data_IF_146760021657
#
_entry.id   IF_146760021657
#
_cell.length_a   1.000
_cell.length_b   1.000
_cell.length_c   1.000
_cell.angle_alpha   90.00
_cell.angle_beta   90.00
_cell.angle_gamma   90.00
#
_symmetry.space_group_name_H-M   'P 1'
#
loop_
_entity.id
_entity.type
_entity.pdbx_description
1 polymer ?
#
# COMPACT_ATOMS: atom_id res chain seq x y z
N UNK A 1 -30.26 14.34 25.96
CA UNK A 1 -31.19 14.54 24.83
C UNK A 1 -30.68 15.65 24.32
N UNK A 2 -29.83 15.47 23.14
CA UNK A 2 -29.11 17.04 22.43
C UNK A 2 -30.65 18.09 21.59
N UNK A 3 -30.24 18.85 21.83
CA UNK A 3 -31.73 19.44 21.38
C UNK A 3 -30.54 20.57 20.52
N UNK A 4 -30.78 20.86 19.36
CA UNK A 4 -30.15 21.19 18.13
C UNK A 4 -30.99 21.57 17.21
N UNK A 5 -30.89 22.71 16.43
CA UNK A 5 -31.05 23.53 15.16
C UNK A 5 -30.36 22.95 13.82
N UNK A 6 -28.81 22.51 14.09
CA UNK A 6 -27.53 22.23 13.02
C UNK A 6 -27.95 21.27 13.00
N UNK A 7 -27.85 21.03 11.59
CA UNK A 7 -27.70 19.76 10.60
C UNK A 7 -26.31 19.09 11.32
N UNK A 8 -25.18 19.63 11.17
CA UNK A 8 -23.77 19.09 11.10
C UNK A 8 -22.98 19.99 12.08
N UNK A 9 -21.86 19.20 12.99
CA UNK A 9 -20.77 19.62 13.63
C UNK A 9 -19.72 19.26 13.22
N UNK A 10 -18.85 20.04 13.33
CA UNK A 10 -17.25 20.08 12.57
C UNK A 10 -16.61 20.35 13.99
N UNK A 11 -15.72 19.41 14.10
CA UNK A 11 -14.45 19.09 15.13
C UNK A 11 -13.37 19.17 14.90
N UNK A 12 -12.53 20.53 15.01
CA UNK A 12 -11.34 21.09 14.79
C UNK A 12 -10.29 20.20 15.72
N UNK A 13 -9.18 19.25 15.76
CA UNK A 13 -7.93 19.43 16.50
C UNK A 13 -6.67 19.67 15.65
N UNK A 14 -5.86 20.75 16.09
CA UNK A 14 -4.49 21.76 15.59
C UNK A 14 -4.85 22.06 14.08
N UNK A 15 -5.65 21.25 13.00
CA UNK A 15 -5.46 21.43 11.90
C UNK A 15 -7.40 22.64 11.59
N UNK A 16 -6.71 23.61 10.29
CA UNK A 16 -8.05 24.47 9.96
C UNK A 16 -8.42 23.26 8.96
N UNK A 17 -7.67 22.11 8.43
CA UNK A 17 -8.17 21.82 7.20
C UNK A 17 -9.02 20.26 7.13
N UNK A 18 -8.83 19.60 8.31
CA UNK A 18 -8.43 18.55 9.10
C UNK A 18 -10.02 18.69 10.12
N UNK A 19 -10.73 17.77 10.32
CA UNK A 19 -12.01 17.75 11.47
C UNK A 19 -12.92 16.58 10.82
N UNK A 20 -12.98 16.40 12.95
CA UNK A 20 -14.25 15.39 12.71
C UNK A 20 -15.95 15.92 12.29
N UNK A 21 -16.93 14.97 11.42
CA UNK A 21 -18.21 15.21 11.00
C UNK A 21 -18.81 14.52 11.88
N UNK A 22 -19.93 15.49 12.46
CA UNK A 22 -21.51 14.12 13.45
C UNK A 22 -22.19 14.92 12.40
N UNK A 23 -23.00 14.09 11.91
CA UNK A 23 -24.57 14.60 11.50
C UNK A 23 -25.49 14.40 12.73
N UNK A 24 -26.21 15.32 13.17
CA UNK A 24 -26.93 15.48 14.34
C UNK A 24 -28.12 14.65 14.24
N UNK A 25 -28.88 14.48 13.36
CA UNK A 25 -30.25 13.79 12.88
C UNK A 25 -29.58 12.52 12.47
N UNK A 26 -28.63 11.61 12.08
CA UNK A 26 -28.53 10.20 11.68
C UNK A 26 -27.96 9.90 12.65
N UNK A 27 -27.38 10.48 13.81
CA UNK A 27 -26.04 9.97 14.61
C UNK A 27 -26.46 8.69 14.71
N UNK A 28 -25.66 7.73 14.87
CA UNK A 28 -25.47 6.59 15.69
C UNK A 28 -24.88 6.61 17.06
N UNK A 29 -24.89 5.25 17.51
CA UNK A 29 -24.44 5.37 18.92
C UNK A 29 -22.87 4.87 19.19
N UNK A 30 -22.20 4.27 18.27
CA UNK A 30 -20.42 4.53 18.43
C UNK A 30 -20.22 6.40 17.73
N UNK A 31 -20.63 6.75 16.50
CA UNK A 31 -20.97 7.95 16.89
C UNK A 31 -20.74 8.87 17.54
N UNK A 32 -21.99 8.96 18.31
CA UNK A 32 -22.54 9.86 19.58
C UNK A 32 -21.08 9.50 20.91
N UNK A 33 -20.84 8.29 20.98
CA UNK A 33 -19.61 7.84 21.70
C UNK A 33 -18.44 8.41 21.57
N UNK A 34 -18.53 8.28 20.13
CA UNK A 34 -16.89 9.12 19.51
C UNK A 34 -17.35 11.24 19.81
N UNK A 35 -18.26 11.72 19.54
CA UNK A 35 -18.93 13.25 19.60
C UNK A 35 -18.76 13.64 20.95
N UNK A 36 -19.36 12.56 22.03
CA UNK A 36 -19.31 12.61 23.36
C UNK A 36 -17.48 12.71 23.90
N UNK A 37 -17.20 11.72 23.88
CA UNK A 37 -15.69 11.45 24.30
C UNK A 37 -14.92 13.20 23.86
N UNK A 38 -15.42 13.72 22.27
CA UNK A 38 -14.73 14.80 21.65
C UNK A 38 -14.85 16.41 22.88
N UNK A 39 -16.28 16.10 23.20
CA UNK A 39 -16.73 17.07 24.05
C UNK A 39 -17.11 17.23 24.72
N UNK A 40 -17.20 16.20 25.76
CA UNK A 40 -17.74 16.41 27.01
C UNK A 40 -16.68 17.64 27.90
N UNK A 41 -17.12 17.59 28.85
CA UNK A 41 -16.54 18.69 29.79
C UNK A 41 -15.42 18.27 30.69
N UNK A 42 -15.24 17.02 30.85
CA UNK A 42 -14.01 16.06 31.26
C UNK A 42 -13.30 16.28 30.53
N UNK A 43 -13.28 15.75 28.85
CA UNK A 43 -12.46 15.62 27.87
C UNK A 43 -12.07 17.03 27.19
N UNK A 44 -12.66 18.18 27.52
CA UNK A 44 -12.01 19.14 27.29
C UNK A 44 -11.28 19.63 28.15
N UNK A 45 -11.29 19.38 29.49
CA UNK A 45 -10.86 19.89 30.90
C UNK A 45 -9.47 19.19 30.90
N UNK A 46 -9.10 18.03 30.41
CA UNK A 46 -8.11 17.49 30.54
C UNK A 46 -7.32 17.39 28.91
N UNK A 47 -7.70 18.19 28.12
CA UNK A 47 -6.84 18.10 27.21
C UNK A 47 -7.10 16.76 25.77
N UNK A 48 -7.82 15.95 26.73
CA UNK A 48 -8.05 14.43 25.82
C UNK A 48 -8.62 14.30 24.04
N UNK A 49 -8.36 14.79 23.29
CA UNK A 49 -9.09 15.18 22.24
C UNK A 49 -7.27 15.48 21.51
N UNK A 50 -6.36 16.68 22.20
CA UNK A 50 -5.01 16.83 21.64
C UNK A 50 -4.40 15.25 22.47
N UNK A 51 -4.51 15.12 23.42
CA UNK A 51 -3.42 13.98 23.57
C UNK A 51 -4.06 12.59 22.80
N UNK A 52 -5.13 12.76 22.31
CA UNK A 52 -5.47 11.32 21.11
C UNK A 52 -4.69 11.31 20.10
N UNK A 53 -5.07 12.84 19.75
CA UNK A 53 -4.21 12.99 18.53
C UNK A 53 -2.94 12.95 18.54
N UNK A 54 -2.05 13.40 19.84
CA UNK A 54 -0.46 13.40 19.51
C UNK A 54 -0.01 11.73 20.01
N UNK A 55 -1.01 11.22 20.44
CA UNK A 55 -0.78 9.61 20.32
C UNK A 55 -0.54 9.27 19.16
N UNK A 56 -1.60 9.18 18.18
CA UNK A 56 -2.18 8.54 17.22
C UNK A 56 -0.60 9.38 16.16
N UNK A 57 -0.44 10.66 15.89
CA UNK A 57 0.83 10.91 15.22
C UNK A 57 1.96 10.53 15.67
N UNK A 58 2.20 10.13 17.48
CA UNK A 58 3.13 9.04 17.44
C UNK A 58 3.53 8.26 17.16
N UNK A 59 2.33 6.98 16.90
CA UNK A 59 1.68 6.15 16.77
C UNK A 59 2.56 5.72 15.14
N UNK A 60 1.63 6.73 14.38
CA UNK A 60 2.23 6.87 12.60
C UNK A 60 3.37 6.98 12.22
N UNK A 61 4.32 7.87 12.99
CA UNK A 61 5.34 8.04 13.04
C UNK A 61 6.89 6.73 13.05
N UNK A 62 6.57 6.08 14.55
CA UNK A 62 7.05 5.01 14.89
C UNK A 62 6.67 3.77 13.88
N UNK A 63 5.35 3.48 13.76
CA UNK A 63 4.81 2.33 12.81
C UNK A 63 5.53 2.55 11.60
N UNK A 64 5.08 3.84 11.07
CA UNK A 64 6.08 4.50 9.42
C UNK A 64 7.74 3.81 9.69
N UNK A 65 8.63 4.15 10.90
CA UNK A 65 10.13 4.13 10.47
C UNK A 65 10.37 2.21 11.06
N UNK A 66 9.75 1.87 11.89
CA UNK A 66 9.44 0.09 11.91
C UNK A 66 9.14 -0.62 10.39
N UNK A 67 8.20 0.19 9.87
CA UNK A 67 7.78 -0.95 8.27
C UNK A 67 8.86 -0.51 7.46
N UNK A 68 9.40 0.95 7.04
CA UNK A 68 10.14 1.06 6.18
C UNK A 68 11.60 0.60 6.71
N UNK A 69 12.09 0.18 8.06
CA UNK A 69 13.09 -0.53 8.26
C UNK A 69 13.23 -1.79 8.09
N UNK A 70 11.91 -2.90 8.19
CA UNK A 70 11.51 -4.01 7.75
C UNK A 70 11.79 -4.29 6.35
N UNK A 71 11.28 -3.28 5.97
CA UNK A 71 11.04 -3.37 4.06
C UNK A 71 12.72 -3.44 3.95
N UNK A 72 13.22 -2.12 4.03
CA UNK A 72 14.51 -1.45 3.78
C UNK A 72 15.51 -2.90 3.76
N UNK A 73 15.20 -3.76 4.92
CA UNK A 73 15.81 -4.98 4.97
C UNK A 73 16.05 -5.94 4.19
N UNK A 74 14.57 -6.22 4.14
CA UNK A 74 14.11 -7.21 3.00
C UNK A 74 14.50 -7.20 1.76
N UNK A 75 14.33 -5.93 1.40
CA UNK A 75 15.14 -5.18 -0.10
C UNK A 75 16.48 -5.58 -0.35
N UNK A 76 17.06 -5.09 0.74
CA UNK A 76 18.29 -5.30 0.74
C UNK A 76 18.96 -6.91 0.36
N UNK A 77 18.86 -7.61 1.61
CA UNK A 77 18.78 -9.17 1.59
C UNK A 77 18.28 -10.17 0.31
N UNK A 78 16.83 -9.37 -0.12
CA UNK A 78 16.59 -10.05 -1.11
C UNK A 78 17.65 -9.48 -2.88
N UNK A 79 18.07 -8.36 -2.84
CA UNK A 79 19.04 -7.70 -3.40
C UNK A 79 20.17 -8.74 -3.90
N UNK A 80 20.94 -8.93 -2.54
CA UNK A 80 21.85 -9.31 -2.42
C UNK A 80 22.17 -11.00 -2.62
N UNK A 81 20.52 -11.54 -2.18
CA UNK A 81 20.78 -13.04 -2.47
C UNK A 81 20.37 -13.32 -3.89
N UNK A 82 19.66 -12.17 -4.93
CA UNK A 82 19.82 -12.42 -6.49
C UNK A 82 20.55 -11.73 -7.04
N UNK A 83 21.55 -11.37 -6.52
CA UNK A 83 22.86 -10.94 -7.29
C UNK A 83 23.74 -12.07 -6.58
N UNK A 84 23.89 -12.59 -5.47
CA UNK A 84 24.90 -13.81 -5.54
C UNK A 84 24.63 -15.20 -6.73
N UNK A 85 22.91 -15.46 -6.32
CA UNK A 85 22.68 -16.70 -6.92
C UNK A 85 22.51 -16.46 -8.78
N UNK A 86 22.27 -15.31 -9.15
CA UNK A 86 21.84 -15.01 -10.82
C UNK A 86 22.97 -14.26 -11.29
N UNK A 87 24.07 -13.33 -10.66
CA UNK A 87 25.25 -12.86 -11.80
C UNK A 87 25.99 -13.56 -12.03
N UNK A 88 26.12 -13.48 -13.53
CA UNK A 88 27.29 -14.42 -14.01
C UNK A 88 26.70 -15.58 -14.58
N UNK A 89 24.99 -15.93 -14.40
CA UNK A 89 24.45 -17.29 -14.92
C UNK A 89 23.97 -17.20 -16.27
N UNK A 90 25.14 -18.11 -16.88
CA UNK A 90 25.57 -17.54 -18.58
C UNK A 90 23.97 -18.25 -19.10
N UNK A 91 23.73 -19.76 -18.51
CA UNK A 91 22.09 -19.66 -19.19
C UNK A 91 20.66 -19.02 -19.14
N UNK A 92 20.95 -18.06 -17.79
CA UNK A 92 19.99 -17.13 -17.90
C UNK A 92 20.05 -16.35 -19.31
N UNK A 93 21.14 -15.78 -18.80
CA UNK A 93 21.74 -14.53 -20.59
C UNK A 93 21.08 -15.26 -21.29
N UNK A 94 21.42 -16.31 -21.46
CA UNK A 94 21.36 -16.93 -22.98
C UNK A 94 19.83 -17.11 -23.43
N UNK A 95 19.22 -17.42 -22.62
CA UNK A 95 17.75 -17.40 -22.79
C UNK A 95 16.64 -16.36 -22.79
N UNK A 96 17.04 -15.39 -21.56
CA UNK A 96 15.68 -14.34 -21.81
C UNK A 96 16.52 -12.84 -22.08
N UNK A 97 17.60 -12.94 -22.01
CA UNK A 97 18.47 -11.67 -22.82
C UNK A 97 18.95 -11.64 -24.21
N UNK A 98 18.51 -12.56 -24.49
CA UNK A 98 19.05 -12.44 -26.33
C UNK A 98 20.96 -12.40 -26.19
N UNK A 99 21.52 -13.47 -25.30
CA UNK A 99 22.89 -13.20 -25.27
C UNK A 99 23.58 -11.92 -23.96
N UNK A 100 23.23 -10.93 -23.63
CA UNK A 100 22.98 -9.87 -23.19
C UNK A 100 23.31 -10.81 -21.61
N UNK A 101 25.05 -10.16 -21.32
CA UNK A 101 24.93 -10.43 -19.50
C UNK A 101 24.31 -9.73 -18.53
N UNK A 102 23.89 -10.25 -17.35
CA UNK A 102 22.90 -10.09 -16.46
C UNK A 102 23.89 -9.32 -15.40
N UNK A 103 23.39 -7.69 -15.66
CA UNK A 103 24.46 -6.67 -14.46
C UNK A 103 23.58 -6.66 -13.32
N UNK A 104 24.13 -6.01 -12.09
CA UNK A 104 23.33 -5.75 -11.08
C UNK A 104 22.39 -4.93 -11.05
N UNK A 105 22.45 -3.82 -12.17
CA UNK A 105 21.39 -2.71 -12.02
C UNK A 105 19.77 -3.43 -12.50
N UNK A 106 20.30 -4.39 -13.40
CA UNK A 106 18.39 -4.89 -13.92
C UNK A 106 18.60 -5.68 -12.67
N UNK A 107 19.19 -6.34 -12.43
CA UNK A 107 18.76 -7.47 -10.86
C UNK A 107 18.55 -6.41 -9.92
N UNK A 108 18.95 -5.34 -9.65
CA UNK A 108 18.31 -4.16 -9.13
C UNK A 108 16.78 -4.13 -9.05
N UNK A 109 17.13 -3.56 -10.51
CA UNK A 109 15.16 -3.15 -10.85
C UNK A 109 14.38 -4.20 -11.14
N UNK A 110 14.67 -5.67 -10.84
CA UNK A 110 14.05 -6.96 -10.82
C UNK A 110 13.69 -7.14 -9.51
N UNK A 111 14.59 -6.80 -8.63
CA UNK A 111 14.36 -6.73 -7.14
C UNK A 111 12.99 -6.19 -6.39
N UNK A 112 13.36 -4.40 -7.26
CA UNK A 112 12.71 -3.74 -6.65
C UNK A 112 11.09 -4.26 -7.28
N UNK A 113 10.88 -4.44 -8.35
CA UNK A 113 9.52 -5.10 -8.91
C UNK A 113 9.07 -5.88 -8.08
N UNK A 114 9.73 -7.15 -7.48
CA UNK A 114 9.05 -8.22 -6.60
C UNK A 114 9.16 -7.33 -5.13
N UNK A 115 9.40 -6.64 -4.70
CA UNK A 115 9.07 -6.00 -3.57
C UNK A 115 7.87 -5.32 -3.97
N UNK A 116 7.60 -4.51 -5.12
CA UNK A 116 6.68 -4.19 -5.14
C UNK A 116 5.29 -5.14 -4.90
N UNK A 117 5.22 -6.19 -6.36
CA UNK A 117 4.61 -6.92 -5.85
C UNK A 117 3.73 -7.61 -4.15
N UNK A 118 5.27 -8.01 -3.73
CA UNK A 118 5.06 -7.95 -2.34
C UNK A 118 4.14 -7.62 -1.16
N UNK A 119 4.85 -6.30 -1.56
CA UNK A 119 3.82 -5.13 -0.59
C UNK A 119 2.59 -4.85 -1.44
N UNK A 120 2.19 -4.78 -2.82
CA UNK A 120 1.00 -4.67 -3.09
C UNK A 120 0.14 -6.24 -2.41
N UNK A 121 0.04 -7.06 -2.63
CA UNK A 121 -0.03 -8.63 -2.16
C UNK A 121 -0.95 -7.97 -0.30
N UNK A 122 -0.11 -7.83 0.07
CA UNK A 122 0.29 -7.27 1.75
C UNK A 122 -1.10 -5.95 1.27
N UNK A 123 -1.07 -4.93 0.82
CA UNK A 123 -1.74 -4.49 1.35
C UNK A 123 -3.24 -4.37 0.88
N UNK A 124 -3.57 -5.16 -0.31
CA UNK A 124 -4.84 -5.63 -0.99
C UNK A 124 -5.27 -6.59 -0.01
N UNK A 125 -4.52 -7.54 0.58
CA UNK A 125 -5.20 -8.79 1.66
C UNK A 125 -6.04 -8.31 2.40
N UNK A 126 -5.10 -6.79 3.43
CA UNK A 126 -5.78 -6.39 4.68
C UNK A 126 -7.24 -5.44 4.05
N UNK A 127 -7.32 -5.13 3.03
CA UNK A 127 -8.46 -4.27 2.11
C UNK A 127 -9.29 -4.37 1.50
N UNK A 128 -9.65 -6.00 1.40
CA UNK A 128 -10.58 -6.38 0.73
C UNK A 128 -10.74 -6.64 -0.71
N UNK A 129 -9.45 -5.73 -0.87
CA UNK A 129 -9.01 -5.92 -2.46
C UNK A 129 -8.43 -7.23 -2.98
N UNK A 130 -8.08 -7.96 -2.22
CA UNK A 130 -7.54 -9.29 -2.42
C UNK A 130 -8.44 -10.13 -1.60
N UNK A 131 -8.65 -11.28 -1.58
CA UNK A 131 -8.53 -12.21 -0.54
C UNK A 131 -7.91 -12.39 0.81
N UNK A 132 -8.07 -12.48 1.84
CA UNK A 132 -7.60 -11.85 3.37
C UNK A 132 -6.41 -13.07 3.16
N UNK A 133 -5.32 -12.86 4.12
CA UNK A 133 -4.18 -14.34 4.32
C UNK A 133 -3.86 -14.47 2.89
N UNK A 134 -3.25 -14.01 2.01
CA UNK A 134 -2.90 -14.75 0.95
C UNK A 134 -1.13 -15.11 1.13
N UNK A 135 -0.54 -14.44 2.12
CA UNK A 135 1.00 -14.71 2.12
C UNK A 135 0.85 -15.84 2.52
N UNK A 136 -0.34 -16.13 3.88
CA UNK A 136 -0.16 -16.90 5.02
C UNK A 136 -0.56 -18.41 4.11
N UNK A 137 -1.35 -18.23 3.16
CA UNK A 137 -1.60 -19.52 1.88
C UNK A 137 -0.47 -19.73 1.22
N UNK A 138 0.04 -19.09 0.84
CA UNK A 138 1.19 -18.99 -0.19
C UNK A 138 2.15 -19.93 0.81
N UNK A 139 2.45 -19.46 1.84
CA UNK A 139 3.37 -20.26 3.17
C UNK A 139 3.45 -21.22 2.96
N UNK A 140 1.73 -22.03 3.54
CA UNK A 140 1.12 -23.23 3.48
C UNK A 140 0.84 -24.01 2.43
N UNK A 141 1.00 -23.44 1.32
CA UNK A 141 1.35 -24.41 0.36
C UNK A 141 2.38 -24.54 -0.31
N UNK A 142 3.25 -23.72 0.21
CA UNK A 142 4.82 -24.25 0.10
C UNK A 142 4.89 -25.58 0.98
N UNK A 143 5.00 -25.36 2.64
CA UNK A 143 5.29 -26.38 3.62
C UNK A 143 4.53 -27.53 3.21
N UNK A 144 3.17 -27.52 2.57
CA UNK A 144 2.64 -29.02 3.02
C UNK A 144 2.99 -29.42 1.20
N UNK A 145 3.54 -29.33 0.92
CA UNK A 145 3.66 -29.93 -1.04
C UNK A 145 4.31 -31.31 -0.17
N UNK A 146 3.24 -32.50 -0.84
CA UNK A 146 3.20 -33.73 -0.85
C UNK A 146 4.09 -34.26 -2.01
N UNK A 147 3.75 -33.80 -2.98
CA UNK A 147 4.45 -34.77 -4.28
C UNK A 147 5.18 -33.39 -5.03
N UNK A 148 5.20 -32.60 -4.97
CA UNK A 148 5.80 -31.34 -5.67
C UNK A 148 7.07 -31.03 -4.72
N UNK A 149 8.01 -30.15 -5.63
CA UNK A 149 8.94 -29.74 -5.21
C UNK A 149 9.12 -28.00 -5.81
N UNK A 150 8.13 -27.60 -5.72
CA UNK A 150 8.33 -26.13 -6.19
C UNK A 150 8.99 -25.17 -5.23
N UNK A 151 9.99 -24.41 -5.45
CA UNK A 151 10.23 -23.50 -4.75
C UNK A 151 9.10 -22.31 -4.32
N UNK A 152 9.97 -21.45 -2.70
CA UNK A 152 8.42 -20.76 -2.44
C UNK A 152 8.04 -19.41 -3.71
N UNK A 153 9.45 -19.30 -4.20
CA UNK A 153 9.40 -18.21 -5.57
C UNK A 153 8.10 -18.61 -6.43
N UNK A 154 8.60 -19.80 -6.56
CA UNK A 154 7.41 -20.91 -8.12
C UNK A 154 5.95 -20.72 -7.62
N UNK A 155 5.47 -20.80 -6.27
CA UNK A 155 4.25 -20.69 -5.45
C UNK A 155 3.79 -18.99 -5.47
N UNK A 156 4.89 -18.09 -5.76
CA UNK A 156 4.56 -16.87 -5.31
C UNK A 156 3.91 -16.49 -7.23
N UNK A 157 4.70 -17.09 -8.22
CA UNK A 157 4.30 -16.56 -9.48
C UNK A 157 3.25 -17.22 -9.91
N UNK A 158 2.49 -18.57 -9.58
CA UNK A 158 1.00 -19.03 -9.34
C UNK A 158 0.22 -17.56 -8.73
N UNK A 159 0.68 -17.39 -7.97
CA UNK A 159 -0.66 -16.23 -7.03
C UNK A 159 -0.06 -15.27 -8.08
N UNK A 160 0.89 -14.44 -8.45
CA UNK A 160 0.96 -13.07 -9.39
C UNK A 160 0.28 -13.48 -10.59
N UNK A 161 0.21 -14.44 -11.53
CA UNK A 161 -0.35 -15.12 -12.31
C UNK A 161 -1.95 -14.91 -12.31
N UNK A 162 -2.40 -15.59 -11.12
CA UNK A 162 -4.01 -15.53 -10.65
C UNK A 162 -4.08 -13.88 -10.26
N UNK A 163 -3.53 -13.15 -9.46
CA UNK A 163 -4.18 -11.67 -9.36
C UNK A 163 -3.86 -10.63 -11.00
N UNK A 164 -3.06 -11.53 -11.82
CA UNK A 164 -2.79 -10.60 -12.95
C UNK A 164 -4.06 -11.14 -13.83
N UNK A 165 -4.29 -12.22 -14.18
CA UNK A 165 -5.65 -12.91 -14.86
C UNK A 165 -6.43 -13.12 -14.44
N UNK A 166 -7.21 -13.28 -13.18
CA UNK A 166 -8.37 -13.75 -12.19
C UNK A 166 -8.17 -15.22 -12.53
N UNK A 167 -8.69 -15.84 -11.30
CA UNK A 167 -8.87 -17.28 -10.90
C UNK A 167 -9.89 -17.91 -10.21
N UNK A 168 -10.20 -18.63 -10.44
CA UNK A 168 -11.95 -18.35 -10.36
C UNK A 168 -11.58 -19.88 -8.99
N UNK A 169 -10.63 -20.93 -9.16
CA UNK A 169 -10.30 -21.67 -8.36
C UNK A 169 -9.83 -21.24 -7.08
N UNK A 170 -9.06 -19.61 -6.88
CA UNK A 170 -8.50 -19.45 -6.16
C UNK A 170 -9.34 -18.08 -5.28
N UNK A 171 -10.67 -17.78 -5.81
CA UNK A 171 -11.20 -16.89 -5.85
C UNK A 171 -10.31 -15.45 -5.89
N UNK A 172 -10.02 -15.71 -6.93
CA UNK A 172 -9.33 -13.97 -7.39
C UNK A 172 -9.29 -13.31 -8.38
N UNK A 173 -10.27 -11.93 -8.24
CA UNK A 173 -11.08 -11.47 -9.09
C UNK A 173 -9.30 -10.72 -9.91
N UNK A 174 -9.73 -10.61 -11.45
CA UNK A 174 -8.49 -10.21 -12.35
C UNK A 174 -8.32 -8.73 -11.66
N UNK A 175 -6.81 -8.37 -11.32
CA UNK A 175 -6.28 -6.99 -10.96
C UNK A 175 -5.14 -7.15 -11.91
N UNK A 176 -4.94 -6.33 -13.30
CA UNK A 176 -4.54 -6.10 -14.00
C UNK A 176 -3.80 -4.91 -14.26
N UNK A 177 -2.99 -4.23 -13.49
CA UNK A 177 -2.44 -3.05 -13.41
C UNK A 177 -0.45 -3.02 -14.38
N UNK A 178 -0.54 -4.22 -14.96
CA UNK A 178 0.96 -3.98 -15.42
C UNK A 178 1.90 -4.65 -14.43
N UNK A 179 1.57 -4.40 -13.19
CA UNK A 179 3.10 -5.10 -11.96
C UNK A 179 2.93 -6.43 -12.12
N UNK A 180 1.79 -7.51 -12.06
CA UNK A 180 1.70 -8.94 -12.29
C UNK A 180 1.94 -9.21 -13.30
N UNK A 181 2.25 -8.35 -14.72
CA UNK A 181 1.85 -9.09 -16.04
C UNK A 181 3.53 -9.72 -16.19
N UNK A 182 3.25 -11.10 -16.92
CA UNK A 182 4.47 -11.53 -17.33
C UNK A 182 5.53 -11.22 -17.52
N UNK A 183 6.76 -11.12 -16.65
CA UNK A 183 7.92 -10.85 -17.01
C UNK A 183 9.05 -12.00 -16.74
N UNK A 184 9.32 -12.58 -18.22
CA UNK A 184 10.22 -13.72 -18.04
C UNK A 184 11.47 -14.13 -17.18
N UNK A 185 12.25 -11.99 -17.49
CA UNK A 185 13.90 -12.00 -17.02
C UNK A 185 13.31 -12.55 -15.28
N UNK A 186 11.93 -11.40 -14.65
CA UNK A 186 11.98 -11.67 -12.85
C UNK A 186 10.98 -13.23 -12.89
N UNK A 187 10.83 -13.71 -13.48
CA UNK A 187 10.31 -14.94 -13.15
C UNK A 187 11.13 -16.34 -13.17
N UNK A 188 12.25 -16.05 -14.15
CA UNK A 188 13.63 -17.02 -13.83
C UNK A 188 14.44 -16.71 -13.00
N UNK A 189 14.09 -16.35 -12.08
CA UNK A 189 15.40 -15.49 -10.79
C UNK A 189 15.41 -16.67 -9.94
N UNK A 190 16.94 -17.19 -9.97
CA UNK A 190 16.79 -17.78 -8.25
C UNK A 190 17.00 -17.49 -7.54
N UNK A 191 16.20 -17.85 -5.74
CA UNK A 191 15.93 -17.08 -5.14
C UNK A 191 15.97 -18.22 -4.06
N UNK A 192 16.58 -17.87 -2.79
CA UNK A 192 16.51 -18.82 -1.54
C UNK A 192 14.99 -18.78 -1.00
N UNK A 193 14.64 -19.58 -0.58
CA UNK A 193 13.55 -19.54 0.08
C UNK A 193 13.50 -19.23 1.18
N UNK A 194 14.66 -19.18 1.70
CA UNK A 194 14.56 -18.45 3.20
C UNK A 194 14.54 -16.86 3.42
N UNK A 195 14.85 -16.30 2.64
CA UNK A 195 14.61 -14.55 2.25
C UNK A 195 13.24 -14.32 1.69
N UNK A 196 12.58 -15.18 1.35
CA UNK A 196 11.20 -15.28 1.11
C UNK A 196 10.19 -15.12 2.33
N UNK A 197 10.63 -16.58 3.02
CA UNK A 197 9.42 -16.90 4.01
C UNK A 197 9.91 -16.25 5.61
N UNK A 198 10.90 -15.97 5.57
CA UNK A 198 10.85 -14.94 7.10
C UNK A 198 10.41 -13.36 6.91
N UNK A 199 11.22 -12.49 5.91
CA UNK A 199 11.33 -11.30 5.83
C UNK A 199 9.91 -10.76 5.40
N UNK A 200 9.32 -11.76 4.26
CA UNK A 200 7.57 -11.22 3.97
C UNK A 200 6.90 -12.28 4.99
N UNK A 201 6.82 -12.76 5.62
CA UNK A 201 6.39 -12.96 7.47
C UNK A 201 6.48 -12.23 8.09
N UNK A 202 7.48 -11.44 8.15
CA UNK A 202 7.89 -9.76 8.96
C UNK A 202 6.84 -9.02 9.11
N UNK A 203 7.21 -8.27 7.35
CA UNK A 203 5.83 -7.73 6.88
C UNK A 203 4.15 -7.91 6.92
N UNK A 204 4.37 -9.13 7.07
CA UNK A 204 3.02 -9.62 7.35
C UNK A 204 2.09 -9.43 7.96
N UNK A 205 3.20 -9.15 9.09
CA UNK A 205 2.46 -8.97 10.65
C UNK A 205 2.11 -7.30 10.90
N UNK A 206 2.11 -6.93 10.17
CA UNK A 206 1.83 -5.45 9.90
C UNK A 206 0.26 -5.15 9.61
N UNK A 207 -0.72 -4.47 9.90
CA UNK A 207 -2.52 -4.51 9.54
C UNK A 207 -2.15 -3.14 8.73
N UNK A 208 -2.36 -3.46 7.04
CA UNK A 208 -2.56 -2.44 6.52
C UNK A 208 -3.78 -1.83 6.09
N UNK A 209 -4.68 -2.32 6.93
CA UNK A 209 -5.92 -1.65 6.99
C UNK A 209 -6.15 -0.82 8.07
N UNK A 210 -5.50 -1.00 9.12
CA UNK A 210 -6.09 -0.18 10.19
C UNK A 210 -4.25 0.92 10.97
N UNK A 211 -3.29 0.27 10.72
CA UNK A 211 -1.72 0.75 11.02
C UNK A 211 -1.52 1.62 10.25
N UNK A 212 -1.52 0.94 9.11
CA UNK A 212 -0.77 1.22 7.33
C UNK A 212 -1.92 2.35 6.99
N UNK A 213 -1.29 3.55 7.28
CA UNK A 213 -2.45 5.17 6.30
C UNK A 213 -1.61 5.03 4.86
N UNK A 214 -2.63 5.54 3.96
CA UNK A 214 -1.97 5.62 2.41
C UNK A 214 -0.99 6.76 2.61
N UNK A 215 -0.77 7.97 3.40
CA UNK A 215 0.26 8.41 3.98
C UNK A 215 1.63 7.89 4.68
N UNK A 216 1.64 6.83 5.56
CA UNK A 216 2.41 6.27 5.63
C UNK A 216 3.59 5.11 4.12
N UNK A 217 2.57 4.64 3.61
CA UNK A 217 2.69 4.18 2.63
C UNK A 217 3.54 4.97 1.10
N UNK A 218 2.74 6.05 1.00
CA UNK A 218 3.47 6.82 0.40
C UNK A 218 5.00 7.83 0.88
N UNK A 219 5.14 7.74 1.88
CA UNK A 219 6.51 7.82 2.88
C UNK A 219 7.60 6.79 2.38
N UNK A 220 7.25 5.52 2.63
CA UNK A 220 7.80 4.66 2.28
C UNK A 220 8.48 4.17 1.25
N UNK A 221 7.47 4.78 0.17
CA UNK A 221 7.54 4.42 -1.50
C UNK A 221 8.62 5.61 -1.81
N UNK A 222 8.34 6.91 -1.25
CA UNK A 222 9.45 7.96 -1.42
C UNK A 222 10.53 8.03 -0.91
N UNK A 223 10.98 7.08 0.01
CA UNK A 223 12.21 7.14 1.12
C UNK A 223 12.95 5.88 0.24
N UNK A 224 12.12 4.97 -0.20
CA UNK A 224 12.70 3.87 -0.73
C UNK A 224 13.27 4.11 -2.32
N UNK A 225 12.84 5.39 -3.19
CA UNK A 225 13.63 5.87 -4.65
C UNK A 225 14.76 6.22 -4.30
N UNK A 226 14.71 7.05 -3.06
CA UNK A 226 16.17 7.42 -2.29
C UNK A 226 17.32 6.27 -1.88
N UNK A 227 16.86 5.80 -1.68
CA UNK A 227 17.61 4.43 -1.67
C UNK A 227 18.00 3.56 -2.51
N UNK A 228 17.16 3.18 -3.32
CA UNK A 228 17.33 2.71 -4.72
C UNK A 228 18.49 3.68 -5.77
N UNK A 229 18.69 5.07 -5.44
CA UNK A 229 19.39 5.92 -6.34
C UNK A 229 20.70 5.55 -5.37
N UNK A 230 20.93 5.33 -4.34
CA UNK A 230 22.02 5.33 -3.73
C UNK A 230 22.47 4.12 -3.99
N UNK A 231 21.90 2.34 -4.18
CA UNK A 231 22.10 1.66 -4.57
C UNK A 231 22.65 1.61 -5.66
N UNK A 232 21.75 2.37 -6.85
CA UNK A 232 22.36 2.19 -8.27
C UNK A 232 23.86 3.02 -8.56
N UNK A 233 23.88 4.22 -8.05
CA UNK A 233 25.11 5.22 -7.46
C UNK A 233 26.42 4.27 -7.47
N UNK A 234 26.10 3.24 -5.98
CA UNK A 234 27.37 2.62 -5.32
C UNK A 234 27.53 1.26 -6.23
N UNK A 235 26.19 0.31 -7.22
CA UNK A 235 26.48 -0.30 -8.28
C UNK A 235 27.18 0.45 -9.69
N UNK A 236 27.47 1.74 -10.11
CA UNK A 236 28.28 2.25 -10.84
C UNK A 236 29.43 3.06 -9.95
N UNK A 237 29.97 2.74 -8.91
CA UNK A 237 30.94 3.23 -8.06
C UNK A 237 31.16 5.32 -8.55
N UNK A 238 29.81 5.57 -8.89
CA UNK A 238 29.95 7.26 -8.45
C UNK A 238 29.09 7.58 -7.12
N UNK A 239 29.80 8.87 -6.62
CA UNK A 239 29.47 9.14 -5.43
C UNK A 239 28.15 9.62 -5.63
N UNK A 240 27.36 9.22 -4.01
CA UNK A 240 25.94 9.94 -4.22
C UNK A 240 26.07 10.40 -3.13
N UNK A 241 25.65 12.20 -3.64
CA UNK A 241 25.30 13.08 -3.06
C UNK A 241 23.47 12.46 -2.43
N UNK A 242 23.44 12.64 -1.10
CA UNK A 242 21.94 12.75 -0.73
C UNK A 242 21.38 14.02 -0.67
N UNK A 243 21.84 15.13 -1.17
CA UNK A 243 21.46 16.41 -1.53
C UNK A 243 20.99 16.42 -2.92
N UNK A 244 21.19 15.99 -3.71
CA UNK A 244 20.70 15.60 -5.18
C UNK A 244 20.07 14.55 -5.29
N UNK A 245 19.56 13.82 -4.99
CA UNK A 245 18.77 13.16 -5.13
C UNK A 245 17.82 13.01 -5.89
N UNK A 246 16.88 12.27 -7.03
CA UNK A 246 16.54 12.51 -8.49
C UNK A 246 14.66 13.04 -7.62
N UNK A 247 14.48 12.61 -6.28
CA UNK A 247 13.11 12.70 -5.77
C UNK A 247 13.48 14.58 -5.23
N UNK A 248 14.53 15.10 -5.01
CA UNK A 248 15.02 16.06 -4.86
C UNK A 248 14.39 17.45 -5.92
N UNK A 249 15.05 16.73 -7.09
CA UNK A 249 15.35 17.52 -7.87
C UNK A 249 14.40 17.37 -9.07
N UNK A 250 13.55 16.61 -9.06
CA UNK A 250 12.39 15.94 -10.36
C UNK A 250 10.83 16.21 -9.16
N UNK A 251 11.17 16.56 -8.05
CA UNK A 251 10.18 16.95 -7.03
C UNK A 251 9.39 15.79 -6.45
N UNK A 252 9.95 14.91 -6.58
CA UNK A 252 8.82 13.80 -6.43
C UNK A 252 8.67 13.41 -4.96
N UNK A 253 7.63 14.18 -4.80
CA UNK A 253 6.59 14.06 -3.45
C UNK A 253 5.36 13.60 -3.96
N UNK A 254 5.01 12.92 -2.76
CA UNK A 254 3.47 12.82 -2.36
C UNK A 254 2.32 13.46 -2.09
N UNK A 255 1.80 13.89 -3.27
CA UNK A 255 0.69 14.95 -2.93
C UNK A 255 -0.30 14.49 -1.27
N UNK A 256 -0.06 15.64 -0.92
CA UNK A 256 -0.98 15.49 0.44
C UNK A 256 -2.35 15.77 0.08
N UNK A 257 -2.91 14.79 1.10
CA UNK A 257 -4.97 14.24 0.83
C UNK A 257 -5.48 15.97 0.69
N UNK A 258 -5.45 16.89 1.06
CA UNK A 258 -6.00 17.99 1.13
C UNK A 258 -5.61 18.44 -0.21
N UNK A 259 -4.91 18.72 -1.27
CA UNK A 259 -4.46 18.87 -2.01
C UNK A 259 -5.20 18.51 -3.65
N UNK A 260 -4.92 16.88 -3.26
CA UNK A 260 -5.56 16.21 -3.93
C UNK A 260 -6.94 16.22 -3.85
N UNK A 261 -7.85 16.28 -2.88
CA UNK A 261 -9.14 16.43 -2.43
C UNK A 261 -9.55 17.80 -3.51
N UNK A 262 -8.83 18.93 -2.77
CA UNK A 262 -8.76 20.47 -3.95
C UNK A 262 -8.98 19.67 -5.50
N UNK A 263 -8.15 19.61 -6.11
CA UNK A 263 -7.87 19.28 -7.08
C UNK A 263 -8.86 18.41 -8.20
N UNK A 264 -9.82 17.12 -6.99
CA UNK A 264 -10.54 16.46 -7.51
C UNK A 264 -11.38 16.97 -7.60
N UNK A 265 -12.26 17.66 -6.58
CA UNK A 265 -13.29 18.75 -6.16
C UNK A 265 -13.48 19.71 -7.19
N UNK A 266 -12.57 20.10 -7.63
CA UNK A 266 -12.64 21.12 -8.68
C UNK A 266 -12.65 20.54 -10.38
N UNK A 267 -12.55 19.44 -10.48
CA UNK A 267 -12.17 18.83 -11.77
C UNK A 267 -13.47 17.83 -11.84
N UNK A 268 -13.25 16.79 -11.63
CA UNK A 268 -14.28 15.65 -11.47
C UNK A 268 -15.68 15.90 -10.31
N UNK A 269 -15.53 16.50 -9.54
CA UNK A 269 -16.64 17.37 -8.33
C UNK A 269 -17.22 17.55 -9.27
N UNK A 270 -16.77 18.86 -10.35
CA UNK A 270 -17.48 19.76 -11.12
C UNK A 270 -18.32 19.01 -12.51
N UNK A 271 -17.80 18.25 -13.03
CA UNK A 271 -18.08 17.55 -13.66
C UNK A 271 -18.88 16.71 -13.63
N UNK A 272 -18.88 16.46 -12.29
CA UNK A 272 -20.17 14.77 -11.65
C UNK A 272 -21.54 16.16 -11.22
N UNK A 273 -20.97 17.42 -10.68
CA UNK A 273 -21.85 18.17 -10.45
C UNK A 273 -22.81 18.48 -11.79
N UNK A 274 -22.57 18.56 -12.90
CA UNK A 274 -22.79 19.22 -13.95
C UNK A 274 -23.70 18.09 -14.56
N UNK A 275 -22.69 16.67 -14.52
CA UNK A 275 -23.97 15.96 -15.34
C UNK A 275 -24.79 15.31 -14.09
N UNK A 276 -24.81 15.34 -13.26
CA UNK A 276 -25.91 15.53 -12.40
C UNK A 276 -27.21 16.30 -12.44
N UNK A 277 -27.09 17.52 -12.63
CA UNK A 277 -27.52 18.62 -12.93
C UNK A 277 -28.31 18.11 -14.60
N UNK A 278 -28.06 18.19 -15.54
CA UNK A 278 -28.79 17.55 -16.71
C UNK A 278 -28.88 16.30 -16.97
N UNK A 279 -28.78 15.33 -15.87
CA UNK A 279 -29.52 14.18 -15.76
C UNK A 279 -30.42 13.89 -14.82
N UNK A 280 -30.60 14.98 -14.49
CA UNK A 280 -32.02 15.38 -13.33
C UNK A 280 -32.14 14.33 -12.29
N UNK A 281 -30.72 13.84 -11.37
CA UNK A 281 -30.36 13.26 -10.70
C UNK A 281 -30.12 14.26 -9.28
N UNK A 282 -31.56 14.55 -8.61
CA UNK A 282 -31.79 15.41 -7.55
C UNK A 282 -30.77 14.77 -6.30
N UNK A 283 -30.72 15.32 -5.65
CA UNK A 283 -30.16 15.75 -4.09
C UNK A 283 -31.18 14.36 -3.11
N UNK A 284 -31.97 13.38 -3.60
CA UNK A 284 -32.78 12.84 -2.97
C UNK A 284 -32.13 11.47 -2.78
N UNK A 285 -31.75 10.73 -1.54
CA UNK A 285 -31.31 9.20 -1.21
C UNK A 285 -32.85 9.05 -1.87
N UNK A 286 -32.19 7.95 -2.65
CA UNK A 286 -33.41 7.36 -3.88
C UNK A 286 -33.34 5.81 -2.74
N UNK A 287 -34.65 6.07 -2.08
CA UNK A 287 -34.66 5.01 -1.25
C UNK A 287 -35.50 3.84 -2.19
N UNK A 288 -35.00 2.79 -2.31
CA UNK A 288 -35.31 1.85 -3.26
C UNK A 288 -37.24 1.23 -3.21
N UNK A 289 -37.43 1.64 -3.63
CA UNK A 289 -39.12 1.37 -3.85
C UNK A 289 -39.07 -0.43 -4.29
N UNK A 290 -39.03 -0.91 -3.68
CA UNK A 290 -39.41 -2.30 -3.96
C UNK A 290 -40.98 -2.44 -4.67
N UNK A 291 -40.80 -3.26 -5.96
CA UNK A 291 -41.46 -3.22 -7.13
C UNK A 291 -42.69 -4.08 -6.79
N UNK A 292 -43.04 -5.11 -5.68
CA UNK A 292 -44.16 -5.33 -4.63
C UNK A 292 -44.50 -5.31 -3.46
N UNK A 293 -44.69 -4.02 -3.25
CA UNK A 293 -45.43 -3.53 -2.38
C UNK A 293 -46.47 -2.62 -2.34
#
# INVERSE_FOLDING_TARGET
MIISNFDELRFYVDKKTAYEKFNLFTLNYEEFKKLHLLISYESIKDDIPLKLKEKTNSFEQDISKKLYKDFSNFRTLLFENIVKNNLGNEALASSVLNGEALNQQTLLRLTQKLCDRIIFILFAEDRDLLRSNMIKEIREEFINQKFTNYSLYDIYKFYFEAISNGNEKLDISKYNGGLFAVDELLDSLIIDDFILDENVQILSNYDFASEISVNILGHIFEQSLTDLEELQANIDNVNFDKTKSKRKKDGVFYTPEYITRYIVENTLGKMCSEKREELLIGNGILIPSNPKN
#
